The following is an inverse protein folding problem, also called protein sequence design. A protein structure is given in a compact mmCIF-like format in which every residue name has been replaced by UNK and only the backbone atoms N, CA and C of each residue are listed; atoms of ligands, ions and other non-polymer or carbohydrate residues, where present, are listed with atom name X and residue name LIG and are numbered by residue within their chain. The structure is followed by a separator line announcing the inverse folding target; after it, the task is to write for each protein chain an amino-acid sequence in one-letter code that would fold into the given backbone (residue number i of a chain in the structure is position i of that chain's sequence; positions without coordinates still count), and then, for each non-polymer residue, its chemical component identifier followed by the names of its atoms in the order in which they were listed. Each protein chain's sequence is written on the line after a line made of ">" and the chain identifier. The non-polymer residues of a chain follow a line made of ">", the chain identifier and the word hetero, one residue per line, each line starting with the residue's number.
data_IF_672244765317
#
_entry.id   IF_672244765317
#
_cell.length_a   1.000
_cell.length_b   1.000
_cell.length_c   1.000
_cell.angle_alpha   90.00
_cell.angle_beta   90.00
_cell.angle_gamma   90.00
#
_symmetry.space_group_name_H-M   'P 1'
#
loop_
_entity.id
_entity.type
_entity.pdbx_description
1 polymer ?
#
# COMPACT_ATOMS: atom_id res chain seq x y z
N UNK A 1 -7.31 27.91 -9.65
CA UNK A 1 -7.50 26.63 -9.67
C UNK A 1 -6.68 25.55 -9.85
N UNK A 2 -6.20 24.44 -9.15
CA UNK A 2 -4.66 23.94 -9.12
C UNK A 2 -4.88 22.55 -10.44
N UNK A 3 -4.26 23.08 -11.48
CA UNK A 3 -4.37 21.72 -12.18
C UNK A 3 -3.50 20.70 -11.68
N UNK A 4 -4.40 19.36 -11.73
CA UNK A 4 -3.87 18.32 -10.93
C UNK A 4 -3.18 17.15 -12.03
N UNK A 5 -2.00 17.71 -12.10
CA UNK A 5 -1.00 16.77 -13.12
C UNK A 5 -0.97 15.40 -12.56
N UNK A 6 -1.91 14.59 -13.18
CA UNK A 6 -1.79 13.05 -12.97
C UNK A 6 -1.46 12.71 -14.36
N UNK A 7 -0.71 11.44 -14.49
CA UNK A 7 -0.82 11.14 -15.91
C UNK A 7 -1.38 9.55 -15.69
N UNK A 8 -1.93 8.90 -16.91
CA UNK A 8 -2.46 7.90 -16.71
C UNK A 8 -0.96 6.37 -16.51
N UNK A 9 0.16 6.57 -16.79
CA UNK A 9 1.12 5.80 -16.64
C UNK A 9 1.55 6.13 -15.42
N UNK A 10 1.37 6.87 -14.10
CA UNK A 10 1.76 7.04 -13.02
C UNK A 10 0.91 5.90 -11.99
N UNK A 11 1.11 5.56 -10.88
CA UNK A 11 0.40 5.16 -9.93
C UNK A 11 -0.01 6.72 -8.82
N UNK A 12 -1.26 6.38 -8.41
CA UNK A 12 -1.64 7.25 -7.51
C UNK A 12 -1.44 6.69 -6.13
N UNK A 13 -1.10 5.42 -5.93
CA UNK A 13 -0.66 4.85 -4.69
C UNK A 13 0.66 4.50 -4.97
N UNK A 14 1.75 4.54 -4.19
CA UNK A 14 3.17 3.68 -4.42
C UNK A 14 3.44 2.99 -2.80
N UNK A 15 3.93 1.72 -3.03
CA UNK A 15 4.56 1.31 -1.95
C UNK A 15 5.17 0.42 -1.98
N UNK A 16 7.01 0.76 -1.59
CA UNK A 16 7.92 0.40 -2.08
C UNK A 16 8.52 -0.38 -0.73
N UNK A 17 9.16 -1.46 -0.60
CA UNK A 17 9.53 -2.21 -0.06
C UNK A 17 9.01 -2.00 2.10
N UNK A 18 7.84 -1.29 1.60
CA UNK A 18 7.67 -1.35 3.27
C UNK A 18 7.56 -2.54 4.19
N UNK A 19 8.38 -2.22 5.15
CA UNK A 19 8.59 -2.58 6.42
C UNK A 19 8.28 -2.33 7.86
N UNK A 20 7.93 -3.13 8.66
CA UNK A 20 7.12 -2.60 9.60
C UNK A 20 6.74 -3.50 10.90
N UNK A 21 7.34 -3.29 12.37
CA UNK A 21 7.48 -3.79 13.61
C UNK A 21 7.06 -3.13 14.60
N UNK A 22 6.18 -3.77 15.45
CA UNK A 22 5.79 -3.96 16.69
C UNK A 22 6.37 -4.31 17.86
N UNK A 23 7.61 -3.94 18.39
CA UNK A 23 8.47 -4.29 19.19
C UNK A 23 9.39 -5.40 18.45
N UNK A 24 9.77 -6.75 18.87
CA UNK A 24 10.31 -7.67 17.84
C UNK A 24 9.41 -8.28 16.60
N UNK A 25 7.93 -8.08 16.96
CA UNK A 25 7.30 -8.77 15.86
C UNK A 25 7.20 -8.06 14.37
N UNK A 26 7.94 -8.07 13.46
CA UNK A 26 7.83 -8.21 12.00
C UNK A 26 6.78 -8.44 11.68
N UNK A 27 5.91 -6.85 11.22
CA UNK A 27 3.95 -7.18 10.80
C UNK A 27 3.93 -7.30 9.30
N UNK A 28 5.00 -6.17 8.73
CA UNK A 28 4.99 -5.59 7.24
C UNK A 28 6.46 -6.34 7.29
N UNK A 29 6.74 -7.74 5.95
CA UNK A 29 8.32 -7.68 5.87
C UNK A 29 8.48 -7.38 4.40
N UNK A 30 8.35 -6.51 3.65
CA UNK A 30 8.82 -5.54 2.47
C UNK A 30 7.34 -5.86 1.85
N UNK A 31 6.56 -5.00 1.71
CA UNK A 31 5.48 -5.12 0.95
C UNK A 31 5.65 -3.85 0.06
N UNK A 32 5.86 -4.20 -1.46
CA UNK A 32 5.25 -3.38 -2.47
C UNK A 32 4.21 -3.66 -3.34
N UNK A 33 3.51 -2.28 -3.60
CA UNK A 33 2.43 -2.39 -4.13
C UNK A 33 2.24 -1.18 -5.08
N UNK A 34 1.54 -1.04 -6.37
CA UNK A 34 1.33 0.09 -7.38
C UNK A 34 -0.02 0.21 -7.49
N UNK A 35 -0.75 1.29 -7.56
CA UNK A 35 -2.42 1.23 -7.42
C UNK A 35 -2.52 2.33 -8.54
N UNK A 36 -2.86 1.98 -9.91
CA UNK A 36 -3.22 3.11 -10.42
C UNK A 36 -4.48 3.61 -10.42
N UNK A 37 -4.68 4.51 -11.79
CA UNK A 37 -6.33 5.80 -11.18
C UNK A 37 -7.48 4.45 -11.41
N UNK A 38 -8.44 4.53 -10.83
CA UNK A 38 -9.37 3.88 -11.22
C UNK A 38 -9.61 2.64 -10.90
N UNK A 39 -8.05 1.84 -10.50
CA UNK A 39 -8.20 0.49 -9.87
C UNK A 39 -8.93 -0.13 -8.20
N UNK A 40 -9.07 -1.16 -8.20
CA UNK A 40 -9.97 -1.54 -6.77
C UNK A 40 -9.44 -2.56 -6.44
N UNK A 41 -8.41 -2.34 -5.30
CA UNK A 41 -7.89 -3.58 -5.04
C UNK A 41 -8.49 -3.94 -3.75
N UNK A 42 -8.70 -5.30 -3.69
CA UNK A 42 -8.76 -6.01 -2.46
C UNK A 42 -7.55 -6.90 -1.71
N UNK A 43 -7.46 -6.21 -0.43
CA UNK A 43 -5.96 -6.58 0.73
C UNK A 43 -7.29 -7.87 1.54
N UNK A 44 -6.32 -9.15 1.56
CA UNK A 44 -7.00 -10.72 1.64
C UNK A 44 -5.95 -11.20 2.47
N UNK A 45 -6.46 -11.37 3.79
CA UNK A 45 -5.50 -12.93 4.73
C UNK A 45 -5.85 -12.71 5.75
N UNK A 46 -5.62 -14.22 6.48
CA UNK A 46 -6.06 -14.42 7.66
C UNK A 46 -5.67 -13.11 8.86
N UNK A 47 -6.52 -13.50 10.16
CA UNK A 47 -5.87 -12.43 11.55
C UNK A 47 -5.00 -12.26 11.44
N UNK A 48 -4.50 -10.99 11.69
CA UNK A 48 -3.14 -10.49 12.25
C UNK A 48 -2.03 -10.30 10.72
N UNK A 49 -2.59 -10.67 9.80
CA UNK A 49 -1.59 -10.44 8.84
C UNK A 49 -0.99 -9.28 8.34
N UNK A 50 -1.35 -8.15 8.59
CA UNK A 50 -0.75 -6.98 8.78
C UNK A 50 -1.85 -5.93 7.38
N UNK A 51 -2.83 -6.46 7.41
CA UNK A 51 -3.70 -5.86 6.36
C UNK A 51 -3.86 -4.04 6.94
N UNK A 52 -4.85 -4.21 7.88
CA UNK A 52 -5.06 -2.99 8.82
C UNK A 52 -3.43 -2.22 9.14
N UNK A 53 -2.30 -2.93 8.80
CA UNK A 53 -1.26 -2.05 9.23
C UNK A 53 -0.75 -1.85 7.83
N UNK A 54 -1.08 -2.26 6.76
CA UNK A 54 -0.38 -1.43 5.40
C UNK A 54 -0.83 -0.30 4.97
N UNK A 55 -2.81 -0.09 5.52
CA UNK A 55 -3.27 0.79 5.21
C UNK A 55 -3.43 1.84 6.33
N UNK A 56 -2.76 1.90 7.01
CA UNK A 56 -2.60 3.18 8.54
C UNK A 56 -0.94 3.54 8.24
#
# INVERSE_FOLDING_TARGET
>A
MAEQNWTSDQPIVSVKDVHKSFGDLEVLKGVSLDVMKGEVICIIGPSGSGKSTLIR
#
